data_IF_888686829455
#
_entry.id   IF_888686829455
#
_cell.length_a   1.000
_cell.length_b   1.000
_cell.length_c   1.000
_cell.angle_alpha   90.00
_cell.angle_beta   90.00
_cell.angle_gamma   90.00
#
_symmetry.space_group_name_H-M   'P 1'
#
loop_
_entity.id
_entity.type
_entity.pdbx_description
1 polymer ?
#
# COMPACT_ATOMS: atom_id res chain seq x y z
N UNK A 1 2.13 -0.12 -35.59
CA UNK A 1 1.04 0.48 -34.27
C UNK A 1 1.91 0.12 -33.05
N UNK A 2 1.32 1.41 -32.29
CA UNK A 2 1.60 0.77 -30.71
C UNK A 2 -0.08 1.08 -30.33
N UNK A 3 -0.34 0.33 -29.38
CA UNK A 3 -1.79 0.45 -28.89
C UNK A 3 -1.55 0.72 -27.45
N UNK A 4 -1.88 1.27 -26.80
CA UNK A 4 -2.16 1.74 -25.08
C UNK A 4 -3.55 1.48 -24.80
N UNK A 5 -3.08 0.32 -23.71
CA UNK A 5 -4.34 0.25 -22.85
C UNK A 5 -4.37 1.21 -21.42
N UNK A 6 -5.66 2.26 -21.83
CA UNK A 6 -5.08 3.44 -21.05
C UNK A 6 -5.78 4.92 -21.12
N UNK A 7 -5.72 5.90 -20.65
CA UNK A 7 -6.35 6.69 -20.86
C UNK A 7 -5.38 7.63 -21.77
N UNK A 8 -5.87 8.48 -23.04
CA UNK A 8 -5.56 9.45 -23.69
C UNK A 8 -4.25 10.32 -22.52
N UNK A 9 -4.86 10.94 -22.03
CA UNK A 9 -4.10 11.74 -21.08
C UNK A 9 -2.98 11.45 -20.50
N UNK A 10 -3.21 10.22 -19.95
CA UNK A 10 -1.64 9.49 -19.18
C UNK A 10 -0.86 8.81 -20.66
N UNK A 11 -1.53 8.52 -21.25
CA UNK A 11 -0.31 7.98 -22.80
C UNK A 11 0.43 9.00 -23.43
N UNK A 12 0.28 10.60 -23.44
CA UNK A 12 0.12 11.53 -23.86
C UNK A 12 1.83 11.60 -24.40
N UNK A 13 2.95 11.04 -23.65
CA UNK A 13 4.34 10.69 -23.64
C UNK A 13 4.57 9.65 -24.85
N UNK A 14 3.71 9.17 -25.18
CA UNK A 14 3.49 7.67 -26.63
C UNK A 14 3.49 8.52 -27.83
N UNK A 15 3.03 9.86 -27.70
CA UNK A 15 2.58 10.40 -29.61
C UNK A 15 4.04 10.29 -29.97
N UNK A 16 5.32 11.16 -29.39
CA UNK A 16 6.22 11.90 -30.02
C UNK A 16 7.35 11.16 -30.43
N UNK A 17 7.49 10.26 -29.30
CA UNK A 17 8.19 8.77 -29.78
C UNK A 17 7.93 8.48 -30.59
N UNK A 18 6.75 7.76 -30.72
CA UNK A 18 5.96 7.00 -32.04
C UNK A 18 6.10 7.75 -32.86
N UNK A 19 5.98 9.30 -33.13
CA UNK A 19 6.11 10.11 -34.65
C UNK A 19 7.40 9.81 -35.11
N UNK A 20 8.51 9.70 -34.58
CA UNK A 20 9.78 10.02 -35.05
C UNK A 20 10.01 8.29 -35.03
N UNK A 21 9.53 7.06 -34.68
CA UNK A 21 9.77 5.67 -35.27
C UNK A 21 8.39 5.65 -36.83
N UNK A 22 7.59 6.08 -37.18
CA UNK A 22 6.59 6.88 -37.82
C UNK A 22 5.22 5.47 -37.44
N UNK A 23 5.53 5.23 -36.29
CA UNK A 23 4.22 4.51 -35.57
C UNK A 23 2.99 5.62 -35.55
N UNK A 24 2.16 4.82 -35.65
CA UNK A 24 0.16 5.54 -35.12
C UNK A 24 0.35 4.94 -33.21
N UNK A 25 -0.17 5.65 -32.70
CA UNK A 25 -0.57 5.47 -31.39
C UNK A 25 -2.26 5.20 -31.37
N UNK A 26 -2.77 4.29 -30.83
CA UNK A 26 -4.10 4.03 -30.68
C UNK A 26 -4.69 3.90 -29.09
N UNK A 27 -5.33 4.36 -28.60
CA UNK A 27 -6.12 4.34 -27.43
C UNK A 27 -7.39 3.50 -26.50
N UNK A 28 -7.71 2.40 -25.31
CA UNK A 28 -8.44 1.69 -25.73
C UNK A 28 -9.39 2.40 -24.62
N UNK A 29 -8.52 3.28 -23.97
CA UNK A 29 -9.35 4.10 -22.87
C UNK A 29 -9.21 3.34 -21.45
N UNK A 30 -9.93 3.65 -20.61
CA UNK A 30 -9.69 3.22 -19.17
C UNK A 30 -10.75 1.92 -19.08
N UNK A 31 -10.07 1.09 -18.50
CA UNK A 31 -10.96 -0.27 -17.82
C UNK A 31 -10.64 -0.34 -16.54
N UNK A 32 -11.56 -0.85 -15.40
CA UNK A 32 -11.06 -1.41 -14.41
C UNK A 32 -10.51 -2.90 -14.48
N UNK A 33 -10.52 -3.94 -15.14
CA UNK A 33 -9.93 -4.84 -15.07
C UNK A 33 -9.66 -5.59 -16.81
N UNK A 34 -8.50 -6.43 -16.76
CA UNK A 34 -7.96 -6.42 -18.49
C UNK A 34 -9.19 -7.74 -19.42
N UNK A 35 -10.02 -8.01 -18.42
CA UNK A 35 -10.49 -8.70 -19.01
C UNK A 35 -11.44 -7.73 -19.91
N UNK A 36 -11.99 -6.85 -19.75
CA UNK A 36 -13.10 -6.54 -20.61
C UNK A 36 -12.28 -5.34 -21.45
N UNK A 37 -10.94 -5.53 -21.51
CA UNK A 37 -10.46 -4.83 -23.09
C UNK A 37 -9.71 -5.96 -23.78
N UNK A 38 -9.80 -7.29 -23.01
CA UNK A 38 -9.20 -8.28 -24.20
C UNK A 38 -9.30 -8.46 -25.49
N UNK A 39 -10.38 -8.71 -26.05
CA UNK A 39 -11.31 -8.49 -26.91
C UNK A 39 -10.87 -7.51 -27.77
N UNK A 40 -11.17 -6.16 -27.18
CA UNK A 40 -10.83 -5.32 -28.50
C UNK A 40 -8.76 -5.50 -28.02
N UNK A 41 -8.20 -5.52 -27.36
CA UNK A 41 -6.58 -5.68 -27.90
C UNK A 41 -6.75 -7.17 -28.58
N UNK A 42 -7.28 -8.10 -28.73
CA UNK A 42 -7.24 -9.04 -29.54
C UNK A 42 -7.54 -8.84 -30.90
N UNK A 43 -8.04 -7.93 -31.55
CA UNK A 43 -8.88 -7.40 -32.49
C UNK A 43 -8.17 -6.67 -33.53
N UNK A 44 -7.03 -5.54 -32.63
CA UNK A 44 -6.24 -5.18 -33.16
C UNK A 44 -4.81 -5.67 -33.34
N UNK A 45 -3.62 -5.51 -35.03
CA UNK A 45 -2.87 -5.70 -34.98
C UNK A 45 -1.74 -4.63 -34.69
N UNK A 46 -0.79 -4.86 -33.51
CA UNK A 46 -0.09 -3.62 -33.14
C UNK A 46 1.49 -5.15 -33.17
N UNK A 47 2.62 -3.63 -32.66
CA UNK A 47 4.47 -4.68 -32.48
C UNK A 47 4.53 -3.82 -31.05
N UNK A 48 3.96 -2.58 -30.25
CA UNK A 48 3.76 -2.75 -28.78
C UNK A 48 1.94 -2.29 -28.46
N UNK A 49 2.60 -3.45 -27.13
CA UNK A 49 1.58 -3.18 -26.27
C UNK A 49 1.65 -2.25 -25.13
N UNK A 50 1.31 -1.41 -25.17
CA UNK A 50 1.48 -0.37 -23.71
C UNK A 50 0.34 -0.48 -22.87
N UNK A 51 0.61 -1.00 -21.92
CA UNK A 51 -0.64 -1.43 -20.53
C UNK A 51 -0.36 -0.51 -19.24
N UNK A 52 -1.64 0.65 -19.28
CA UNK A 52 -1.37 1.41 -17.71
C UNK A 52 -1.85 0.56 -16.90
N UNK A 53 -0.84 -0.25 -15.44
CA UNK A 53 -1.63 -1.27 -15.14
C UNK A 53 -1.99 -0.58 -13.68
N UNK A 54 -1.86 0.46 -13.61
CA UNK A 54 -2.89 1.39 -12.49
C UNK A 54 -4.21 1.01 -12.56
N UNK A 55 -5.00 0.86 -13.74
CA UNK A 55 -6.12 0.97 -14.29
C UNK A 55 -6.83 -0.43 -13.52
N UNK A 56 -5.74 -1.06 -13.33
CA UNK A 56 -6.33 -2.70 -13.07
C UNK A 56 -6.95 -2.71 -11.57
N UNK A 57 -7.39 -3.61 -10.97
CA UNK A 57 -8.27 -4.21 -9.84
C UNK A 57 -7.67 -5.52 -9.33
N UNK A 58 -7.95 -6.24 -10.82
CA UNK A 58 -7.21 -7.72 -10.89
C UNK A 58 -5.90 -8.03 -10.01
N UNK A 59 -5.98 -9.41 -9.51
CA UNK A 59 -5.11 -9.60 -8.46
C UNK A 59 -3.45 -9.79 -9.32
N UNK A 60 -2.90 -9.59 -8.66
CA UNK A 60 -1.42 -9.56 -9.56
C UNK A 60 -1.15 -10.74 -10.35
N UNK A 61 -1.43 -12.16 -9.94
CA UNK A 61 -1.05 -13.30 -10.70
C UNK A 61 -2.11 -13.29 -11.79
N UNK A 62 -3.14 -13.39 -11.76
CA UNK A 62 -4.40 -13.17 -12.88
C UNK A 62 -3.97 -11.98 -13.73
N UNK A 63 -3.75 -11.22 -13.61
CA UNK A 63 -3.29 -9.84 -14.31
C UNK A 63 -1.80 -10.16 -15.32
N UNK A 64 -0.87 -10.98 -14.79
CA UNK A 64 0.03 -11.34 -15.09
C UNK A 64 0.25 -12.42 -15.45
N UNK A 65 -0.45 -13.67 -15.45
CA UNK A 65 -1.33 -14.67 -16.60
C UNK A 65 -1.88 -13.94 -18.00
N UNK A 66 -3.24 -13.20 -18.22
CA UNK A 66 -3.59 -12.54 -18.68
C UNK A 66 -2.44 -11.87 -19.87
N UNK A 67 -1.92 -11.10 -19.11
CA UNK A 67 -0.44 -10.15 -20.05
C UNK A 67 0.22 -11.19 -20.69
N UNK A 68 0.57 -12.29 -20.24
CA UNK A 68 1.34 -12.95 -20.78
C UNK A 68 0.98 -13.74 -22.24
N UNK A 69 -0.29 -14.41 -21.78
CA UNK A 69 -1.34 -14.77 -23.00
C UNK A 69 -1.50 -13.90 -23.97
N UNK A 70 -1.46 -12.59 -23.79
CA UNK A 70 -1.72 -11.70 -24.97
C UNK A 70 -0.43 -11.52 -25.37
N UNK A 71 0.53 -11.60 -24.79
CA UNK A 71 2.28 -11.50 -25.51
C UNK A 71 2.08 -12.78 -26.78
N UNK A 72 2.22 -13.77 -25.92
CA UNK A 72 2.02 -15.29 -26.61
C UNK A 72 1.01 -15.17 -27.95
N UNK A 73 -0.21 -14.74 -27.68
CA UNK A 73 -1.16 -14.86 -29.22
C UNK A 73 -0.84 -13.81 -29.77
N UNK A 74 0.00 -12.57 -29.64
CA UNK A 74 0.08 -11.47 -30.52
C UNK A 74 1.38 -11.59 -30.55
N UNK A 75 1.81 -12.32 -30.39
CA UNK A 75 3.57 -11.83 -30.72
C UNK A 75 3.85 -10.61 -31.04
N UNK A 76 3.65 -9.59 -29.41
CA UNK A 76 3.97 -8.23 -29.72
C UNK A 76 4.94 -7.80 -28.35
N UNK A 77 5.35 -6.82 -28.71
CA UNK A 77 6.33 -6.58 -27.48
C UNK A 77 5.32 -5.78 -26.18
N UNK A 78 5.07 -6.39 -25.18
CA UNK A 78 4.47 -5.48 -24.14
C UNK A 78 5.14 -4.94 -23.22
N UNK A 79 5.03 -3.33 -22.76
CA UNK A 79 5.37 -2.85 -22.09
C UNK A 79 4.61 -2.55 -21.33
N UNK A 80 4.80 -2.31 -19.65
CA UNK A 80 4.25 -1.90 -18.90
C UNK A 80 4.74 -0.26 -18.12
N UNK A 81 3.35 0.12 -18.32
CA UNK A 81 3.15 1.84 -17.51
C UNK A 81 3.03 1.44 -16.26
N UNK A 82 3.87 2.08 -15.47
CA UNK A 82 3.35 1.68 -13.57
C UNK A 82 4.36 2.97 -13.27
N UNK A 83 3.86 4.06 -13.73
CA UNK A 83 4.67 5.00 -12.76
C UNK A 83 4.31 4.86 -10.92
N UNK A 84 5.25 5.33 -10.83
CA UNK A 84 5.71 5.30 -9.24
C UNK A 84 5.91 3.97 -8.80
N UNK A 85 5.69 2.69 -9.64
CA UNK A 85 5.64 1.18 -9.03
C UNK A 85 7.03 1.40 -8.66
N UNK A 86 8.27 0.50 -7.89
CA UNK A 86 9.31 -0.47 -7.75
C UNK A 86 8.92 -1.65 -8.20
N UNK A 87 10.84 -2.16 -8.53
CA UNK A 87 10.32 -3.22 -9.18
C UNK A 87 10.41 -4.58 -8.41
N UNK A 88 10.04 -4.39 -7.43
CA UNK A 88 10.01 -5.35 -6.34
C UNK A 88 8.44 -5.60 -6.13
N UNK A 89 7.52 -4.57 -6.63
CA UNK A 89 6.03 -4.30 -6.13
C UNK A 89 5.68 -6.19 -6.95
N UNK A 90 4.65 -6.70 -6.53
CA UNK A 90 4.41 -7.78 -6.61
C UNK A 90 3.86 -8.47 -8.00
N UNK A 91 3.32 -7.42 -8.56
CA UNK A 91 3.02 -7.26 -9.98
C UNK A 91 4.12 -7.91 -10.84
N UNK A 92 5.12 -6.55 -10.46
CA UNK A 92 6.24 -6.63 -11.39
C UNK A 92 7.47 -7.12 -11.04
N UNK A 93 7.07 -8.32 -10.36
CA UNK A 93 7.76 -9.34 -9.96
C UNK A 93 6.98 -10.67 -10.80
N UNK A 94 6.13 -10.50 -10.51
CA UNK A 94 5.19 -11.56 -11.45
C UNK A 94 5.26 -11.59 -12.75
N UNK A 95 5.10 -10.04 -13.10
CA UNK A 95 5.64 -9.66 -15.12
C UNK A 95 6.61 -10.81 -15.43
N UNK A 96 8.06 -10.46 -14.78
CA UNK A 96 9.68 -10.42 -14.61
C UNK A 96 9.70 -12.11 -14.84
N UNK A 97 8.70 -12.76 -13.71
CA UNK A 97 8.91 -14.09 -14.02
C UNK A 97 8.13 -14.46 -15.32
N UNK A 98 6.98 -14.14 -15.75
CA UNK A 98 6.58 -14.61 -17.39
C UNK A 98 7.38 -13.59 -18.32
N UNK A 99 8.55 -13.26 -18.25
CA UNK A 99 9.31 -12.80 -19.00
C UNK A 99 8.61 -11.64 -19.76
N UNK A 100 7.59 -10.78 -19.53
CA UNK A 100 8.02 -9.07 -19.18
C UNK A 100 9.21 -8.46 -18.89
N UNK A 101 9.26 -7.38 -19.73
CA UNK A 101 11.14 -7.09 -19.59
C UNK A 101 10.74 -5.67 -19.46
N UNK A 102 9.49 -4.92 -20.37
CA UNK A 102 10.27 -3.68 -20.75
C UNK A 102 8.74 -2.85 -19.38
N UNK A 103 9.50 -1.47 -18.89
CA UNK A 103 8.69 -0.92 -18.17
C UNK A 103 9.19 0.46 -18.14
N UNK A 104 8.28 0.77 -17.77
CA UNK A 104 8.15 2.49 -17.51
C UNK A 104 7.39 2.91 -15.80
N UNK A 105 8.54 3.60 -14.94
CA UNK A 105 8.05 3.53 -13.66
C UNK A 105 8.24 5.10 -13.33
N UNK A 106 8.54 5.92 -14.50
CA UNK A 106 8.21 7.51 -14.32
C UNK A 106 7.23 8.12 -13.98
N UNK A 107 6.89 8.79 -13.01
CA UNK A 107 5.82 9.30 -12.90
C UNK A 107 5.63 10.71 -13.72
N UNK A 108 6.71 11.61 -14.23
CA UNK A 108 6.85 12.54 -14.69
C UNK A 108 6.49 12.23 -16.67
N UNK A 109 5.92 12.95 -17.50
CA UNK A 109 5.59 12.48 -18.76
C UNK A 109 6.95 13.08 -19.59
N UNK A 110 8.16 14.08 -19.34
CA UNK A 110 8.87 13.72 -19.72
C UNK A 110 10.04 12.64 -19.48
N UNK A 111 10.75 12.07 -18.48
CA UNK A 111 10.89 10.78 -17.42
C UNK A 111 10.24 9.60 -18.19
N UNK A 112 9.05 9.61 -18.33
CA UNK A 112 8.27 8.56 -18.76
C UNK A 112 8.62 8.35 -20.70
N UNK A 113 8.52 9.39 -21.07
CA UNK A 113 9.39 9.35 -22.71
C UNK A 113 10.68 8.92 -22.63
N UNK A 114 11.89 9.34 -22.07
CA UNK A 114 12.60 8.79 -22.26
C UNK A 114 13.01 6.94 -21.55
N UNK A 115 12.06 6.43 -20.90
CA UNK A 115 11.95 5.40 -20.45
C UNK A 115 11.26 4.42 -21.72
N UNK A 116 10.04 5.01 -22.02
CA UNK A 116 9.73 4.87 -23.31
C UNK A 116 10.41 4.30 -24.62
N UNK A 117 10.95 5.37 -24.81
CA UNK A 117 12.07 5.16 -25.67
C UNK A 117 13.48 4.28 -25.87
N UNK A 118 13.92 4.07 -24.67
CA UNK A 118 14.74 3.09 -23.79
C UNK A 118 14.16 2.10 -24.40
N UNK A 119 12.85 1.21 -24.13
CA UNK A 119 12.34 0.32 -24.21
C UNK A 119 12.04 -0.30 -25.72
N UNK A 120 11.71 0.84 -26.55
CA UNK A 120 11.93 0.78 -28.17
C UNK A 120 13.11 0.55 -28.76
N UNK A 121 14.10 1.37 -28.14
CA UNK A 121 15.55 0.65 -28.45
C UNK A 121 16.18 -1.17 -27.96
N UNK A 122 15.43 -1.26 -26.96
CA UNK A 122 15.80 -2.81 -26.94
C UNK A 122 16.33 -2.93 -25.54
N UNK A 123 16.57 -1.65 -24.61
CA UNK A 123 17.73 -1.30 -23.95
C UNK A 123 17.89 -2.34 -22.72
N UNK A 124 16.75 -2.44 -22.74
CA UNK A 124 16.58 -4.08 -21.29
C UNK A 124 16.90 -5.38 -21.18
N UNK A 125 17.11 -5.80 -22.65
CA UNK A 125 17.36 -6.84 -23.04
C UNK A 125 18.68 -7.21 -22.78
N UNK A 126 19.89 -6.63 -22.49
CA UNK A 126 21.06 -6.55 -22.49
C UNK A 126 21.24 -6.91 -21.15
N UNK A 127 20.56 -6.58 -19.73
CA UNK A 127 20.72 -6.98 -18.67
C UNK A 127 20.72 -8.11 -17.55
N UNK A 128 20.65 -9.64 -18.89
CA UNK A 128 19.61 -10.67 -18.74
C UNK A 128 20.88 -12.08 -17.48
N UNK A 129 20.06 -12.09 -16.06
CA UNK A 129 20.33 -13.20 -15.49
C UNK A 129 19.01 -13.65 -15.74
N UNK A 130 18.62 -14.56 -15.91
CA UNK A 130 17.12 -15.23 -15.86
C UNK A 130 16.75 -15.50 -14.15
N UNK A 131 15.85 -15.34 -13.81
CA UNK A 131 15.65 -15.74 -12.36
C UNK A 131 14.83 -16.98 -12.57
N UNK A 132 15.24 -18.15 -11.95
CA UNK A 132 15.08 -19.31 -12.08
C UNK A 132 14.25 -19.42 -11.18
N UNK A 133 13.39 -20.89 -11.00
CA UNK A 133 12.20 -21.34 -10.03
C UNK A 133 12.94 -21.71 -8.56
N UNK A 134 14.07 -21.72 -8.41
CA UNK A 134 14.40 -21.55 -6.90
C UNK A 134 14.92 -20.33 -6.56
N UNK A 135 14.64 -18.88 -7.00
CA UNK A 135 14.86 -17.68 -6.89
C UNK A 135 14.04 -16.87 -6.91
N UNK A 136 12.73 -17.85 -7.05
CA UNK A 136 11.36 -17.96 -7.23
C UNK A 136 10.77 -18.11 -6.00
N UNK A 137 10.93 -19.58 -5.09
CA UNK A 137 11.01 -19.99 -3.73
C UNK A 137 11.73 -19.23 -2.62
N UNK A 138 13.04 -18.73 -3.09
CA UNK A 138 13.57 -17.69 -1.95
C UNK A 138 13.27 -16.31 -1.76
N UNK A 139 12.87 -15.81 -2.94
CA UNK A 139 12.13 -14.17 -2.86
C UNK A 139 10.94 -14.31 -2.14
N UNK A 140 9.84 -15.07 -2.80
CA UNK A 140 8.60 -15.39 -2.03
C UNK A 140 8.64 -16.17 -0.73
N UNK A 141 9.65 -16.88 -0.28
CA UNK A 141 9.60 -17.12 1.07
C UNK A 141 10.43 -16.44 2.16
N UNK A 142 11.49 -15.54 1.57
CA UNK A 142 11.83 -14.03 2.24
C UNK A 142 11.35 -13.25 2.88
N UNK A 143 9.91 -12.69 2.50
CA UNK A 143 8.89 -11.95 2.97
C UNK A 143 8.07 -12.50 4.02
N UNK A 144 8.51 -12.78 5.19
CA UNK A 144 7.48 -13.90 6.10
C UNK A 144 6.64 -12.40 7.00
N UNK A 145 7.11 -11.27 6.75
CA UNK A 145 6.23 -10.75 7.64
C UNK A 145 4.65 -9.86 7.21
N UNK A 146 3.57 -9.70 7.76
CA UNK A 146 2.51 -9.28 7.47
C UNK A 146 2.27 -7.44 7.48
N UNK A 147 1.93 -7.57 5.93
CA UNK A 147 2.08 -5.77 5.35
C UNK A 147 0.86 -5.13 5.73
N UNK A 148 0.80 -4.25 6.21
CA UNK A 148 -0.72 -3.64 6.68
C UNK A 148 -0.19 -2.11 5.92
N UNK A 149 -1.27 -1.52 5.20
CA UNK A 149 -1.66 -0.35 4.66
C UNK A 149 -2.27 0.55 5.00
N UNK A 150 -1.74 1.75 5.56
CA UNK A 150 -2.87 2.63 6.12
C UNK A 150 -2.96 4.27 5.05
N UNK A 151 -3.82 4.20 5.14
CA UNK A 151 -3.88 5.59 3.88
C UNK A 151 -5.38 6.40 4.98
N UNK A 152 -5.21 7.65 4.90
CA UNK A 152 -6.43 8.51 4.70
C UNK A 152 -7.45 8.85 3.59
N UNK A 153 -8.54 9.63 4.15
CA UNK A 153 -9.05 9.58 3.61
C UNK A 153 -9.14 11.25 2.70
N UNK A 154 -8.26 12.16 3.84
CA UNK A 154 -7.82 13.36 3.04
C UNK A 154 -6.39 13.86 4.36
N UNK A 155 -5.71 14.99 3.52
CA UNK A 155 -5.09 15.54 4.80
C UNK A 155 -5.13 15.79 5.90
N UNK A 156 -4.71 15.09 7.07
CA UNK A 156 -4.31 15.58 8.50
C UNK A 156 -5.46 15.08 9.59
N UNK A 157 -6.37 14.05 8.31
CA UNK A 157 -7.25 12.95 9.27
C UNK A 157 -6.29 12.20 10.96
N UNK A 158 -5.41 12.09 10.78
CA UNK A 158 -4.96 11.26 11.58
C UNK A 158 -3.64 10.08 11.14
N UNK A 159 -3.85 9.85 9.70
CA UNK A 159 -2.88 8.49 9.25
C UNK A 159 -1.75 8.32 9.56
N UNK A 160 -1.03 9.27 10.13
CA UNK A 160 0.34 8.87 10.44
C UNK A 160 0.30 7.89 12.15
N UNK A 161 -0.62 9.10 12.97
CA UNK A 161 -0.87 9.08 14.01
C UNK A 161 -1.67 7.36 14.51
N UNK A 162 -2.35 7.17 13.71
CA UNK A 162 -2.81 5.71 13.55
C UNK A 162 -1.99 4.54 13.07
N UNK A 163 -1.01 5.18 12.39
CA UNK A 163 -0.01 4.07 11.97
C UNK A 163 0.64 3.77 13.04
N UNK A 164 1.35 4.97 13.72
CA UNK A 164 2.77 4.72 14.96
C UNK A 164 1.52 3.40 16.09
N UNK A 165 0.18 4.19 16.19
CA UNK A 165 -0.73 3.26 16.80
C UNK A 165 -1.18 1.62 17.20
N UNK A 166 -1.01 1.63 16.01
CA UNK A 166 -1.03 0.35 15.10
C UNK A 166 0.26 -0.22 15.36
N UNK A 167 1.71 0.08 15.04
CA UNK A 167 2.40 -0.86 15.84
C UNK A 167 2.78 -0.97 16.87
N UNK A 168 2.71 0.52 17.74
CA UNK A 168 2.43 0.40 19.02
C UNK A 168 1.57 -0.75 19.55
N UNK A 169 0.20 -1.14 19.21
CA UNK A 169 -0.83 -2.23 19.64
C UNK A 169 -0.05 -3.73 19.20
N UNK A 170 0.60 -3.50 18.03
CA UNK A 170 1.40 -4.56 17.55
C UNK A 170 2.47 -5.13 18.56
N UNK A 171 3.15 -4.45 18.98
CA UNK A 171 4.15 -4.42 20.19
C UNK A 171 3.71 -4.88 21.15
N UNK A 172 2.75 -4.55 21.94
CA UNK A 172 2.09 -4.38 23.32
C UNK A 172 1.27 -5.86 23.23
N UNK A 173 1.22 -6.49 21.94
CA UNK A 173 0.48 -7.77 22.00
C UNK A 173 1.68 -9.35 21.49
N UNK A 174 3.34 -8.10 21.60
CA UNK A 174 4.10 -9.35 21.92
C UNK A 174 4.89 -9.87 20.25
N UNK A 175 4.27 -8.53 19.08
CA UNK A 175 4.89 -8.67 17.85
C UNK A 175 6.05 -7.89 17.74
N UNK A 176 6.97 -8.04 16.78
CA UNK A 176 7.79 -7.32 16.56
C UNK A 176 7.41 -6.33 14.96
N UNK A 177 7.56 -5.18 15.47
CA UNK A 177 6.54 -4.29 14.19
C UNK A 177 7.18 -3.29 14.38
N UNK A 178 7.16 -3.06 12.38
CA UNK A 178 8.01 -1.37 12.17
C UNK A 178 6.68 -0.45 11.52
N UNK A 179 7.51 0.68 11.23
CA UNK A 179 6.92 1.87 10.48
C UNK A 179 7.56 1.99 9.18
N UNK A 180 6.67 2.22 8.18
CA UNK A 180 7.70 2.61 6.80
C UNK A 180 6.81 3.60 6.19
N UNK A 181 7.67 5.17 5.88
CA UNK A 181 7.05 5.83 6.06
C UNK A 181 6.75 5.84 3.93
N UNK A 182 5.27 5.57 3.26
CA UNK A 182 5.68 5.42 1.76
C UNK A 182 5.35 6.78 0.97
N UNK A 183 4.52 7.80 2.00
CA UNK A 183 4.42 9.53 1.80
C UNK A 183 5.50 9.82 1.71
N UNK A 184 5.35 11.40 1.07
CA UNK A 184 6.41 12.53 0.60
C UNK A 184 6.69 13.68 1.95
N UNK A 185 5.84 13.26 3.13
CA UNK A 185 6.02 14.16 3.97
C UNK A 185 7.24 14.37 4.99
N UNK A 186 8.09 13.57 4.88
CA UNK A 186 9.47 13.77 5.66
C UNK A 186 9.34 13.79 7.17
N UNK A 187 7.99 13.08 7.56
CA UNK A 187 8.07 12.97 8.83
C UNK A 187 8.48 12.04 9.84
N UNK A 188 9.67 11.05 9.39
CA UNK A 188 10.63 10.32 10.09
C UNK A 188 11.65 11.05 10.37
N UNK A 189 11.98 12.29 8.97
CA UNK A 189 13.63 12.58 9.18
C UNK A 189 13.18 13.76 9.99
N UNK A 190 12.06 14.75 9.88
CA UNK A 190 11.72 16.00 10.88
C UNK A 190 11.79 15.10 12.17
N UNK A 191 11.19 14.48 12.17
CA UNK A 191 11.00 13.52 13.57
C UNK A 191 12.29 13.33 14.67
N UNK A 192 13.18 12.76 13.43
CA UNK A 192 14.42 12.29 13.83
C UNK A 192 15.46 13.39 14.40
N UNK A 193 15.16 14.72 13.91
CA UNK A 193 16.20 15.95 13.82
C UNK A 193 15.60 16.36 15.09
N UNK A 194 14.41 16.58 15.38
CA UNK A 194 13.82 17.45 16.51
C UNK A 194 13.78 16.34 18.20
N UNK A 195 13.72 15.41 18.01
CA UNK A 195 13.75 14.54 19.19
C UNK A 195 14.95 13.91 19.16
N UNK A 196 15.65 13.60 20.40
CA UNK A 196 16.83 12.23 20.72
C UNK A 196 16.04 11.26 20.47
N UNK A 197 16.76 10.71 19.91
CA UNK A 197 16.40 9.16 18.93
C UNK A 197 17.95 8.47 18.18
N UNK A 198 17.78 7.06 18.23
CA UNK A 198 18.67 6.85 17.29
C UNK A 198 18.82 6.12 16.11
N UNK A 199 19.39 6.67 15.08
CA UNK A 199 19.56 6.70 13.62
C UNK A 199 20.39 5.59 13.00
N UNK A 200 20.03 4.63 11.63
CA UNK A 200 20.62 4.49 11.30
C UNK A 200 20.62 4.70 9.81
N UNK A 201 21.49 5.83 9.00
CA UNK A 201 21.31 6.44 8.09
C UNK A 201 21.35 5.36 6.63
N UNK A 202 22.19 4.20 6.96
CA UNK A 202 22.07 3.50 5.79
C UNK A 202 20.40 2.68 5.45
N UNK A 203 19.97 2.38 6.33
CA UNK A 203 18.43 1.81 5.94
C UNK A 203 17.38 3.16 6.40
N UNK A 204 18.10 3.98 6.61
CA UNK A 204 17.29 5.02 6.68
C UNK A 204 15.94 5.37 7.56
N UNK A 205 16.32 4.75 9.52
CA UNK A 205 16.19 4.05 10.11
C UNK A 205 16.04 5.27 11.23
N UNK A 206 14.70 5.71 12.01
CA UNK A 206 15.05 6.39 13.35
C UNK A 206 14.03 5.16 14.68
N UNK A 207 14.95 5.38 15.08
CA UNK A 207 13.89 4.56 16.59
C UNK A 207 13.49 5.73 17.61
N UNK A 208 12.58 5.97 17.81
CA UNK A 208 12.00 6.80 18.82
C UNK A 208 10.86 6.16 19.92
N UNK A 209 11.11 5.89 20.60
CA UNK A 209 10.28 5.52 22.27
C UNK A 209 9.96 3.87 21.71
N UNK A 210 11.23 3.12 21.43
CA UNK A 210 10.65 1.79 20.66
C UNK A 210 10.05 1.25 19.62
N UNK A 211 9.81 2.53 18.45
CA UNK A 211 9.50 2.17 17.48
C UNK A 211 10.44 2.12 16.28
N UNK A 212 10.79 1.57 15.37
CA UNK A 212 11.25 1.74 13.95
C UNK A 212 11.03 2.74 13.03
N UNK A 213 11.18 3.54 12.73
CA UNK A 213 10.18 4.32 11.56
C UNK A 213 11.66 4.31 10.63
N UNK A 214 11.28 3.68 9.19
CA UNK A 214 11.60 4.16 8.01
C UNK A 214 11.27 4.87 6.45
N UNK A 215 12.17 5.41 6.27
CA UNK A 215 12.71 6.55 5.38
C UNK A 215 12.63 6.47 3.86
N UNK A 216 13.90 5.42 3.89
CA UNK A 216 14.10 4.86 2.81
C UNK A 216 13.49 4.44 1.75
N UNK A 217 12.70 4.41 0.74
CA UNK A 217 11.96 3.90 0.11
C UNK A 217 12.95 2.52 -0.75
N UNK A 218 14.06 3.17 -1.46
CA UNK A 218 14.52 2.64 -1.22
C UNK A 218 15.71 1.49 -1.00
N UNK A 219 15.30 1.29 0.35
CA UNK A 219 15.94 -0.07 1.32
C UNK A 219 15.15 -0.73 1.35
N UNK A 220 13.84 -0.53 0.91
CA UNK A 220 12.79 -1.80 1.44
C UNK A 220 12.98 -2.99 1.34
N UNK A 221 13.82 -3.84 0.51
CA UNK A 221 14.36 -5.11 0.65
C UNK A 221 15.31 -5.44 1.73
N UNK A 222 15.94 -4.21 2.02
CA UNK A 222 16.65 -4.92 3.42
C UNK A 222 16.10 -4.59 4.61
N UNK A 223 15.17 -3.91 4.71
CA UNK A 223 14.17 -3.49 5.78
C UNK A 223 12.94 -5.03 5.92
N UNK A 224 12.57 -5.93 4.93
CA UNK A 224 12.31 -6.81 5.20
C UNK A 224 12.67 -8.23 5.10
N UNK A 225 14.05 -7.90 4.88
CA UNK A 225 15.11 -8.98 5.59
C UNK A 225 14.95 -8.64 6.86
N UNK A 226 15.03 -7.74 7.94
CA UNK A 226 14.53 -7.73 8.92
C UNK A 226 13.31 -8.08 10.04
N UNK A 227 14.52 -8.59 11.35
CA UNK A 227 13.68 -9.37 11.60
C UNK A 227 12.32 -8.80 12.71
N UNK A 228 10.98 -8.39 11.94
CA UNK A 228 10.00 -8.30 11.78
C UNK A 228 8.32 -9.21 11.79
N UNK A 229 7.34 -9.30 12.49
CA UNK A 229 6.35 -10.12 11.97
C UNK A 229 5.70 -9.37 11.29
N UNK A 230 5.49 -7.92 11.38
CA UNK A 230 4.84 -6.91 11.40
C UNK A 230 5.23 -5.53 10.36
N UNK A 231 4.79 -5.28 9.03
CA UNK A 231 5.40 -3.76 8.45
C UNK A 231 3.90 -2.93 8.22
N UNK A 232 3.84 -1.75 9.27
CA UNK A 232 2.98 -0.70 8.74
C UNK A 232 3.43 0.37 7.69
N UNK A 233 2.95 0.49 6.92
CA UNK A 233 3.11 1.39 5.63
C UNK A 233 2.35 2.87 5.77
N UNK A 234 2.95 3.72 5.97
CA UNK A 234 1.48 5.31 6.08
C UNK A 234 2.15 5.59 4.85
N UNK A 235 0.95 5.49 3.50
CA UNK A 235 0.51 6.13 2.49
C UNK A 235 0.40 7.50 2.54
N UNK A 236 0.26 8.49 3.79
CA UNK A 236 -0.21 9.95 3.67
C UNK A 236 -1.84 9.72 3.40
N UNK A 237 -2.24 10.67 2.62
CA UNK A 237 -3.96 10.68 1.70
C UNK A 237 -3.64 9.98 0.28
N UNK A 238 -4.60 9.36 0.39
CA UNK A 238 -4.98 9.06 -0.87
C UNK A 238 -5.23 9.84 -2.13
N UNK A 239 -5.85 10.97 -1.53
CA UNK A 239 -5.94 12.08 -2.74
C UNK A 239 -4.83 12.90 -2.87
N UNK A 240 -3.57 12.08 -2.80
CA UNK A 240 -2.20 12.61 -2.99
C UNK A 240 -1.53 12.93 -4.22
N UNK A 241 -0.67 13.29 -4.75
CA UNK A 241 -0.45 12.84 -6.18
C UNK A 241 0.32 11.65 -6.00
N UNK A 242 0.73 11.72 -4.66
CA UNK A 242 2.05 10.35 -4.64
C UNK A 242 1.57 9.17 -4.09
N UNK A 243 0.44 9.11 -4.09
CA UNK A 243 -0.59 7.85 -3.41
C UNK A 243 -0.11 6.79 -4.41
N UNK A 244 0.55 5.81 -4.34
CA UNK A 244 0.60 4.84 -4.71
C UNK A 244 -0.43 3.27 -4.77
N UNK A 245 -1.39 3.50 -5.39
CA UNK A 245 -2.39 2.83 -5.23
C UNK A 245 -2.63 1.09 -4.94
N UNK A 246 -1.66 0.86 -6.09
CA UNK A 246 -1.73 -0.81 -6.50
C UNK A 246 -1.12 -1.50 -4.90
N UNK A 247 0.73 -0.22 -4.82
CA UNK A 247 1.25 -0.83 -3.83
C UNK A 247 0.43 -0.76 -2.26
N UNK A 248 -0.41 0.00 -2.28
CA UNK A 248 -1.24 -0.15 -1.31
C UNK A 248 -2.02 -1.51 -1.52
N UNK A 249 -2.93 -1.52 -2.67
CA UNK A 249 -3.67 -2.84 -3.04
C UNK A 249 -3.20 -4.33 -2.33
N UNK A 250 -1.53 -4.02 -2.77
CA UNK A 250 -1.16 -4.94 -2.52
C UNK A 250 -0.32 -5.90 -1.01
N UNK A 251 -1.20 -4.86 -0.35
CA UNK A 251 -1.49 -4.91 1.63
C UNK A 251 -2.29 -6.41 2.19
N UNK A 252 -1.90 -6.92 2.64
CA UNK A 252 -2.41 -7.98 3.49
C UNK A 252 -3.81 -7.13 4.31
N UNK A 253 -3.60 -6.33 4.60
CA UNK A 253 -4.46 -5.66 5.62
C UNK A 253 -4.54 -4.23 5.15
N UNK A 254 -5.63 -3.32 4.59
CA UNK A 254 -5.72 -2.06 3.91
C UNK A 254 -6.65 -1.17 4.95
N UNK A 255 -6.38 -0.38 5.23
CA UNK A 255 -7.19 0.69 6.39
C UNK A 255 -7.35 2.23 5.48
N UNK A 256 -8.59 2.81 5.62
CA UNK A 256 -8.59 4.09 5.49
C UNK A 256 -9.18 4.41 6.95
N UNK A 257 -8.61 5.78 7.06
CA UNK A 257 -8.68 6.44 7.85
C UNK A 257 -9.23 7.39 7.47
N UNK A 258 -10.80 7.62 8.46
CA UNK A 258 -12.06 8.05 7.54
C UNK A 258 -12.26 9.41 8.81
N UNK A 259 -13.29 10.17 8.25
CA UNK A 259 -13.79 10.79 9.01
C UNK A 259 -15.03 11.64 8.75
N UNK A 260 -16.00 11.80 9.84
CA UNK A 260 -17.98 12.36 9.38
C UNK A 260 -17.78 13.89 9.46
N UNK A 261 -16.95 14.42 9.89
CA UNK A 261 -17.03 15.82 9.83
C UNK A 261 -17.41 16.32 8.17
N UNK A 262 -18.49 17.31 8.33
CA UNK A 262 -18.65 18.29 6.99
C UNK A 262 -17.46 18.17 5.64
N UNK A 263 -16.36 18.43 6.29
CA UNK A 263 -15.06 19.06 5.68
C UNK A 263 -14.28 17.71 5.13
N UNK A 264 -14.84 16.55 5.73
CA UNK A 264 -14.19 15.34 5.76
C UNK A 264 -14.86 14.50 4.65
N UNK A 265 -16.54 14.46 5.15
CA UNK A 265 -17.35 13.26 4.84
C UNK A 265 -17.27 13.19 3.03
N UNK A 266 -16.84 14.26 2.29
CA UNK A 266 -17.10 13.99 0.63
C UNK A 266 -15.70 13.31 0.65
N UNK A 267 -14.91 13.13 1.44
CA UNK A 267 -13.95 12.39 0.83
C UNK A 267 -13.74 11.31 1.22
N UNK A 268 -14.50 10.77 2.48
CA UNK A 268 -15.27 9.13 2.81
C UNK A 268 -16.28 8.97 2.32
N UNK A 269 -17.08 9.85 1.43
CA UNK A 269 -17.77 9.05 0.26
C UNK A 269 -17.53 8.82 -0.83
N UNK A 270 -15.97 9.27 -1.48
CA UNK A 270 -15.45 8.76 -2.44
C UNK A 270 -15.05 7.98 -2.71
N UNK A 271 -14.03 7.45 -1.32
CA UNK A 271 -13.47 6.11 -0.89
C UNK A 271 -14.84 5.24 -1.25
N UNK A 272 -16.23 5.09 -0.28
CA UNK A 272 -17.03 4.46 -0.08
C UNK A 272 -17.74 3.97 -1.25
N UNK A 273 -17.60 4.79 -2.60
CA UNK A 273 -18.07 4.85 -3.76
C UNK A 273 -16.98 4.05 -4.45
N UNK A 274 -16.05 3.82 -4.84
CA UNK A 274 -14.80 4.02 -5.45
C UNK A 274 -14.76 2.59 -5.27
N UNK A 275 -14.82 1.88 -6.69
CA UNK A 275 -15.22 -0.08 -6.95
C UNK A 275 -13.70 -0.49 -6.76
N UNK A 276 -12.50 0.46 -6.82
CA UNK A 276 -11.22 -0.07 -6.18
C UNK A 276 -10.72 -0.53 -5.23
N UNK A 277 -11.37 0.17 -4.35
CA UNK A 277 -11.26 -0.21 -2.51
C UNK A 277 -12.40 -0.88 -1.74
N UNK A 278 -12.79 -2.21 -2.94
CA UNK A 278 -13.68 -3.38 -2.35
C UNK A 278 -13.28 -4.36 -0.81
N UNK A 279 -12.32 -4.18 -0.60
CA UNK A 279 -11.22 -5.40 0.28
C UNK A 279 -10.70 -4.07 1.06
N UNK A 280 -10.80 -3.40 2.24
CA UNK A 280 -10.53 -2.35 3.11
C UNK A 280 -11.01 -2.38 3.88
N UNK A 281 -10.65 -1.74 5.32
CA UNK A 281 -11.80 -1.58 6.41
C UNK A 281 -11.10 0.58 6.50
N UNK A 282 -12.43 0.29 7.65
CA UNK A 282 -12.62 1.64 7.24
C UNK A 282 -12.44 2.47 9.51
N UNK A 283 -11.20 2.81 9.65
CA UNK A 283 -11.22 3.51 10.90
C UNK A 283 -11.46 4.67 10.84
N UNK A 284 -12.23 5.05 11.49
CA UNK A 284 -13.25 6.43 11.54
C UNK A 284 -12.29 7.23 12.93
N UNK A 285 -11.82 8.44 12.44
CA UNK A 285 -10.80 9.33 13.59
C UNK A 285 -11.96 10.45 13.92
N UNK A 286 -11.36 10.42 14.99
CA UNK A 286 -12.13 11.59 15.74
C UNK A 286 -13.84 11.78 16.13
N UNK A 287 -14.55 10.60 16.55
CA UNK A 287 -15.86 10.43 16.16
C UNK A 287 -16.29 10.05 17.34
N UNK A 288 -17.05 11.15 18.43
CA UNK A 288 -17.46 10.94 19.45
C UNK A 288 -18.80 9.60 19.35
N UNK A 289 -18.86 9.07 20.91
CA UNK A 289 -19.72 7.81 21.10
C UNK A 289 -20.83 7.75 20.76
N UNK A 290 -21.72 8.90 20.66
CA UNK A 290 -23.07 9.32 20.58
C UNK A 290 -23.43 9.12 18.97
N UNK A 291 -22.59 9.95 18.09
CA UNK A 291 -22.41 9.54 16.35
C UNK A 291 -22.10 8.64 15.92
N UNK A 292 -21.41 7.35 16.92
CA UNK A 292 -21.48 6.17 16.07
C UNK A 292 -22.55 5.12 15.70
N UNK A 293 -23.14 4.89 16.26
CA UNK A 293 -24.70 4.54 15.90
C UNK A 293 -25.16 5.07 14.38
N UNK A 294 -25.33 6.56 14.49
CA UNK A 294 -25.94 6.83 13.10
C UNK A 294 -24.72 6.93 12.03
N UNK A 295 -23.42 6.74 12.42
CA UNK A 295 -22.79 6.85 11.34
C UNK A 295 -22.33 5.00 10.93
N UNK A 296 -22.64 4.10 11.74
CA UNK A 296 -22.81 2.77 11.48
C UNK A 296 -23.96 2.12 10.66
N UNK A 297 -25.18 2.76 10.41
CA UNK A 297 -25.95 3.17 9.82
C UNK A 297 -26.04 3.75 8.98
N UNK A 298 -24.99 4.58 8.47
CA UNK A 298 -24.76 5.20 7.24
C UNK A 298 -23.87 4.11 6.20
N UNK A 299 -22.93 3.37 7.07
CA UNK A 299 -21.84 3.00 6.62
C UNK A 299 -22.74 1.40 6.00
N UNK A 300 -23.66 1.07 6.38
CA UNK A 300 -24.85 0.23 5.68
C UNK A 300 -24.15 -1.34 5.92
N UNK A 301 -24.14 -2.11 5.15
CA UNK A 301 -23.64 -3.68 4.76
C UNK A 301 -21.98 -2.97 4.81
N UNK A 302 -21.07 -2.08 5.18
CA UNK A 302 -19.86 -1.68 5.42
C UNK A 302 -19.84 -1.24 7.35
N UNK A 303 -20.97 -1.49 7.61
CA UNK A 303 -20.71 -1.27 9.46
C UNK A 303 -19.66 -2.55 9.91
N UNK A 304 -19.88 -3.45 9.09
CA UNK A 304 -18.67 -4.72 9.79
C UNK A 304 -17.61 -4.76 9.81
N UNK A 305 -16.84 -3.82 8.82
CA UNK A 305 -15.76 -3.46 8.89
C UNK A 305 -15.43 -2.14 8.78
N UNK A 306 -16.36 -1.51 9.60
CA UNK A 306 -15.99 -0.15 10.47
C UNK A 306 -15.54 -0.29 11.85
N UNK A 307 -14.40 0.94 11.99
CA UNK A 307 -13.79 0.61 13.47
C UNK A 307 -13.52 2.19 13.59
N UNK A 308 -13.75 2.93 15.12
CA UNK A 308 -13.44 4.11 15.44
C UNK A 308 -12.02 3.75 16.30
N UNK A 309 -11.31 4.87 15.99
CA UNK A 309 -9.77 5.29 17.12
C UNK A 309 -10.43 5.66 18.15
N UNK A 310 -9.47 5.82 19.54
CA UNK A 310 -9.66 6.15 20.83
C UNK A 310 -8.55 7.91 20.91
N UNK A 311 -9.23 8.28 21.35
CA UNK A 311 -7.86 9.82 21.70
C UNK A 311 -6.18 9.41 22.35
N UNK A 312 -5.81 9.36 21.38
CA UNK A 312 -4.48 9.10 21.55
C UNK A 312 -4.15 11.20 20.92
N UNK A 313 -3.41 11.81 21.81
CA UNK A 313 -2.59 12.87 21.94
C UNK A 313 -1.01 12.71 21.43
N UNK A 314 -0.65 11.74 22.13
CA UNK A 314 0.73 11.51 21.78
C UNK A 314 0.55 9.97 21.11
N UNK A 315 1.11 10.16 19.85
CA UNK A 315 1.23 8.76 18.53
C UNK A 315 1.94 7.68 19.44
N UNK A 316 3.22 8.02 20.14
CA UNK A 316 4.06 7.09 20.87
C UNK A 316 3.76 6.41 22.09
N UNK A 317 2.87 7.26 23.05
CA UNK A 317 2.20 6.22 23.90
C UNK A 317 1.15 5.53 23.49
N UNK A 318 1.26 4.20 23.75
CA UNK A 318 -0.01 3.49 23.13
C UNK A 318 -1.06 3.69 24.22
N UNK A 319 -2.51 4.07 23.13
CA UNK A 319 -3.49 4.06 24.14
C UNK A 319 -4.51 2.53 23.47
N UNK A 320 -5.00 2.33 24.66
CA UNK A 320 -5.80 1.12 24.27
C UNK A 320 -6.84 1.15 23.51
N UNK A 321 -7.40 0.65 22.31
CA UNK A 321 -8.27 0.63 21.67
C UNK A 321 -8.83 -0.89 21.35
N UNK A 322 -9.79 -0.91 22.25
CA UNK A 322 -10.10 -2.49 21.76
C UNK A 322 -11.03 -2.82 20.19
N UNK A 323 -11.27 -1.46 19.48
CA UNK A 323 -11.47 -1.74 18.09
C UNK A 323 -10.03 -2.28 17.12
N UNK A 324 -8.99 -2.40 17.77
CA UNK A 324 -8.08 -2.60 17.09
C UNK A 324 -7.54 -4.59 17.68
N UNK A 325 -8.16 -4.92 18.56
CA UNK A 325 -8.61 -6.82 18.49
C UNK A 325 -9.09 -6.57 17.41
N UNK A 326 -10.43 -6.32 16.88
CA UNK A 326 -11.47 -7.01 15.61
C UNK A 326 -11.05 -6.46 14.64
N UNK A 327 -9.99 -5.12 14.48
CA UNK A 327 -9.70 -5.17 13.20
C UNK A 327 -8.33 -6.10 12.86
N UNK A 328 -6.96 -6.06 13.72
CA UNK A 328 -6.17 -6.62 13.12
C UNK A 328 -6.33 -7.82 14.47
N UNK A 329 -6.83 -8.95 14.51
CA UNK A 329 -7.30 -9.80 15.52
C UNK A 329 -5.85 -10.78 15.49
N UNK A 330 -4.97 -10.63 16.60
CA UNK A 330 -3.59 -11.29 17.05
C UNK A 330 -3.48 -11.90 18.20
N UNK A 331 -2.55 -12.98 18.90
CA UNK A 331 -2.92 -14.02 19.41
C UNK A 331 -1.98 -12.77 20.68
N UNK A 332 -2.17 -12.86 21.98
CA UNK A 332 -1.22 -12.08 22.59
C UNK A 332 -0.01 -13.17 22.96
N UNK A 333 1.25 -12.82 22.88
CA UNK A 333 2.01 -13.66 22.89
C UNK A 333 3.07 -12.76 24.50
N UNK A 334 2.43 -11.87 24.87
CA UNK A 334 2.90 -12.00 26.20
C UNK A 334 2.54 -12.75 27.37
N UNK A 335 3.54 -13.35 28.26
CA UNK A 335 3.29 -14.69 29.38
C UNK A 335 2.23 -13.41 29.92
N UNK A 336 0.85 -14.53 30.15
CA UNK A 336 -0.19 -13.80 31.43
C UNK A 336 0.66 -13.29 33.05
N UNK A 337 0.63 -12.32 33.15
CA UNK A 337 0.67 -11.68 34.54
C UNK A 337 0.29 -12.47 35.29
N UNK A 338 0.92 -13.05 36.58
CA UNK A 338 -0.11 -13.93 37.46
C UNK A 338 -1.08 -12.69 38.04
N UNK A 339 -2.07 -13.18 38.23
CA UNK A 339 -3.44 -11.95 38.70
C UNK A 339 -3.21 -12.00 40.36
N UNK A 340 -2.82 -10.47 40.14
CA UNK A 340 -2.50 -10.48 42.04
C UNK A 340 -4.08 -10.34 42.74
N UNK A 341 -4.00 -11.76 43.67
CA UNK A 341 -4.67 -11.84 44.61
C UNK A 341 -4.73 -10.77 45.18
N UNK A 342 -6.19 -10.10 45.07
CA UNK A 342 -6.35 -8.98 45.87
C UNK A 342 -6.19 -9.31 47.63
N UNK A 343 -5.23 -8.43 48.13
CA UNK A 343 -5.46 -8.54 50.20
C UNK A 343 -6.76 -8.39 50.60
N UNK A 344 -7.57 -8.94 50.86
CA UNK A 344 -9.13 -9.13 51.64
C UNK A 344 -8.46 -8.21 52.96
N UNK A 345 -8.60 -6.95 53.09
CA UNK A 345 -8.67 -6.10 54.23
C UNK A 345 -9.69 -6.70 55.29
N UNK A 346 -9.04 -7.64 56.00
CA UNK A 346 -9.88 -8.15 57.58
C UNK A 346 -10.61 -7.06 58.44
N UNK A 347 -11.47 -6.23 58.11
CA UNK A 347 -12.30 -5.35 59.09
C UNK A 347 -12.04 -6.05 60.85
N UNK A 348 -10.81 -5.23 61.71
CA UNK A 348 -11.20 -5.52 62.92
C UNK A 348 -12.73 -4.54 63.17
N UNK A 349 -13.31 -5.69 64.11
CA UNK A 349 -14.34 -5.56 64.91
C UNK A 349 -13.84 -5.33 66.38
N UNK A 350 -14.00 -3.55 66.46
CA UNK A 350 -13.53 -2.83 67.71
C UNK A 350 -15.09 -3.15 68.98
N UNK A 351 -14.99 -4.18 69.88
CA UNK A 351 -15.68 -4.69 70.62
C UNK A 351 -16.10 -3.36 71.70
N UNK A 352 -17.11 -2.72 72.12
CA UNK A 352 -17.27 -2.18 73.24
C UNK A 352 -17.09 -2.51 74.13
N UNK A 353 -16.50 -2.18 75.21
CA UNK A 353 -16.52 -2.04 76.68
C UNK A 353 -16.48 -0.97 77.27
#
# INVERSE_FOLDING_TARGET
MILFAGSEERGYFLEEPAKTKKMKVEYLGNAISIETQLTAILEKTMQYLVIDIEQYIDKADELATKIESIKRAKNCNVIIYAPGYVRESRIIQELNFRGIRFYIFAVGQADAKEEFERCLNGYYLQMDVPLEEEDRESAQKDMTGKRIGITGVCRRIGTTTEAVQLVKYLQVKGYKACYIEVNNTGFVQEHGQVFVSEHDEYLGRVTYEGVDLYYKQEKIQEIFHQDYDYFVFDYGAYSEQGFNKTSFLEKDIRIFVAGSKATEMKYTQQVLQNEYYMDVFYLFNFISEKERPELLEYMEEKAEITYFTVYAPDQFEYIHNPEFDRLIPVENKNPELPKKKGFFRRKQKQGVV
#
